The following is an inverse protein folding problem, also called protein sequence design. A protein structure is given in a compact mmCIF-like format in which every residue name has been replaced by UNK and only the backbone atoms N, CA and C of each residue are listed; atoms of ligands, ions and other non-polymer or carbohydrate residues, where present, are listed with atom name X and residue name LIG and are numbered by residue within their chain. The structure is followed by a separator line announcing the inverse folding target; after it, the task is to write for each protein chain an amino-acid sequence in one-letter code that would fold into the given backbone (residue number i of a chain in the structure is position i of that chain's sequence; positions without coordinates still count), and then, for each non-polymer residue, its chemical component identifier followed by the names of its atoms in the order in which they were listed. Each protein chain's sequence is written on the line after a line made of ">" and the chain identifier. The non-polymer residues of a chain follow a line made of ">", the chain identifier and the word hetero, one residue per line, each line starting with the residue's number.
data_IF_358584681662
#
_entry.id   IF_358584681662
#
_cell.length_a   1.000
_cell.length_b   1.000
_cell.length_c   1.000
_cell.angle_alpha   90.00
_cell.angle_beta   90.00
_cell.angle_gamma   90.00
#
_symmetry.space_group_name_H-M   'P 1'
#
loop_
_entity.id
_entity.type
_entity.pdbx_description
1 polymer ?
#
# COMPACT_ATOMS: atom_id res chain seq x y z
N UNK A 1 -12.27 10.40 12.06
CA UNK A 1 -12.11 9.82 11.51
C UNK A 1 -12.32 8.42 11.18
N UNK A 2 -13.77 8.25 10.28
CA UNK A 2 -14.02 6.87 10.71
C UNK A 2 -13.75 6.33 9.30
N UNK A 3 -14.08 4.86 9.09
CA UNK A 3 -13.53 4.11 8.05
C UNK A 3 -13.75 4.83 6.67
N UNK A 4 -14.69 4.81 6.70
CA UNK A 4 -15.92 5.78 5.35
C UNK A 4 -14.80 6.52 4.71
N UNK A 5 -14.44 7.43 5.64
CA UNK A 5 -14.15 8.77 5.65
C UNK A 5 -12.31 8.52 4.69
N UNK A 6 -11.62 7.54 5.77
CA UNK A 6 -10.36 6.77 5.45
C UNK A 6 -10.07 6.72 4.46
N UNK A 7 -10.93 5.36 3.45
CA UNK A 7 -11.20 5.18 2.41
C UNK A 7 -11.44 6.26 1.08
N UNK A 8 -12.64 6.92 1.46
CA UNK A 8 -12.57 8.03 0.43
C UNK A 8 -11.51 9.40 0.40
N UNK A 9 -10.57 9.87 1.34
CA UNK A 9 -9.94 10.05 1.34
C UNK A 9 -8.65 9.61 0.54
N UNK A 10 -8.22 8.48 0.86
CA UNK A 10 -7.17 7.55 0.29
C UNK A 10 -7.53 7.59 -1.44
N UNK A 11 -8.76 7.08 -1.99
CA UNK A 11 -9.22 7.03 -3.63
C UNK A 11 -9.33 8.44 -4.22
N UNK A 12 -9.77 9.46 -3.27
CA UNK A 12 -9.70 11.02 -4.26
C UNK A 12 -8.65 11.67 -3.97
N UNK A 13 -7.41 11.17 -3.04
CA UNK A 13 -6.07 11.84 -3.08
C UNK A 13 -5.88 11.05 -4.20
N UNK A 14 -5.28 9.86 -4.29
CA UNK A 14 -4.74 8.79 -5.61
C UNK A 14 -5.59 9.43 -6.76
N UNK A 15 -7.40 9.76 -6.92
CA UNK A 15 -7.39 9.80 -7.86
C UNK A 15 -6.68 10.92 -8.08
N UNK A 16 -6.86 12.83 -7.73
CA UNK A 16 -6.08 13.53 -7.74
C UNK A 16 -4.67 14.00 -8.55
N UNK A 17 -4.32 12.89 -8.61
CA UNK A 17 -3.01 12.40 -9.00
C UNK A 17 -3.00 11.13 -9.83
N UNK A 18 -3.82 11.23 -11.00
CA UNK A 18 -3.76 10.45 -12.07
C UNK A 18 -3.93 8.87 -11.82
N UNK A 19 -4.68 8.50 -10.80
CA UNK A 19 -4.85 7.35 -10.86
C UNK A 19 -6.12 7.02 -10.83
N UNK A 20 -6.39 5.90 -11.63
CA UNK A 20 -7.63 5.29 -12.24
C UNK A 20 -8.59 4.46 -10.92
N UNK A 21 -9.20 5.06 -9.86
CA UNK A 21 -10.15 4.43 -9.19
C UNK A 21 -10.71 3.53 -9.50
N UNK A 22 -10.37 1.99 -9.43
CA UNK A 22 -11.04 0.86 -9.54
C UNK A 22 -11.78 0.00 -8.37
N UNK A 23 -13.07 -0.62 -8.58
CA UNK A 23 -13.79 -1.31 -7.51
C UNK A 23 -12.81 -2.71 -6.54
N UNK A 24 -13.26 -3.11 -5.77
CA UNK A 24 -12.45 -3.81 -4.82
C UNK A 24 -12.66 -5.40 -5.99
N UNK A 25 -12.05 -6.18 -6.78
CA UNK A 25 -12.11 -7.45 -6.96
C UNK A 25 -12.56 -8.28 -5.84
N UNK A 26 -12.85 -9.62 -6.59
CA UNK A 26 -13.61 -10.81 -5.66
C UNK A 26 -12.55 -11.23 -4.62
N UNK A 27 -12.88 -11.89 -3.54
CA UNK A 27 -11.98 -12.43 -2.87
C UNK A 27 -11.94 -13.92 -3.43
N UNK A 28 -12.76 -14.24 -4.44
CA UNK A 28 -12.23 -15.44 -4.95
C UNK A 28 -11.50 -14.92 -5.96
N UNK A 29 -10.17 -15.89 -6.21
CA UNK A 29 -9.40 -14.92 -7.07
C UNK A 29 -10.10 -15.74 -8.84
N UNK A 30 -9.76 -14.84 -9.73
CA UNK A 30 -10.36 -15.38 -11.04
C UNK A 30 -8.63 -15.55 -11.47
N UNK A 31 -8.71 -16.61 -12.18
CA UNK A 31 -7.29 -16.73 -13.07
C UNK A 31 -5.71 -16.95 -11.90
N UNK A 32 -6.06 -17.77 -10.51
CA UNK A 32 -4.63 -17.33 -9.91
C UNK A 32 -5.02 -18.67 -9.08
N UNK A 33 -4.51 -20.02 -9.51
CA UNK A 33 -4.90 -21.45 -9.16
C UNK A 33 -4.01 -21.43 -7.77
N UNK A 34 -2.88 -20.66 -7.27
CA UNK A 34 -2.10 -20.87 -6.70
C UNK A 34 -2.43 -20.27 -5.47
N UNK A 35 -4.12 -19.05 -5.04
CA UNK A 35 -4.59 -18.72 -4.32
C UNK A 35 -6.05 -19.47 -3.82
N UNK A 36 -6.57 -19.45 -2.82
CA UNK A 36 -7.56 -19.69 -2.77
C UNK A 36 -8.37 -19.00 -2.25
N UNK A 37 -7.83 -17.57 -1.58
CA UNK A 37 -8.34 -16.12 -1.91
C UNK A 37 -7.86 -14.79 -2.00
N UNK A 38 -7.72 -14.08 -2.34
CA UNK A 38 -7.72 -12.78 -2.28
C UNK A 38 -7.14 -12.06 -1.17
N UNK A 39 -5.56 -12.36 -0.89
CA UNK A 39 -5.03 -12.11 0.27
C UNK A 39 -4.04 -10.83 0.36
N UNK A 40 -4.32 -9.84 -0.74
CA UNK A 40 -3.07 -8.36 -0.74
C UNK A 40 -4.04 -7.95 -2.03
N UNK A 41 -3.66 -6.70 -1.65
CA UNK A 41 -4.46 -5.66 -3.00
C UNK A 41 -3.63 -5.66 -4.17
N UNK A 42 -2.49 -5.99 -4.33
CA UNK A 42 -1.83 -6.56 -5.77
C UNK A 42 -2.19 -7.62 -6.57
N UNK A 43 -3.05 -8.76 -5.68
CA UNK A 43 -3.55 -9.81 -6.29
C UNK A 43 -4.32 -9.56 -7.76
N UNK A 44 -5.41 -9.06 -7.73
CA UNK A 44 -5.81 -8.63 -9.54
C UNK A 44 -4.45 -8.25 -10.05
N UNK A 45 -3.69 -8.14 -9.80
CA UNK A 45 -2.66 -7.10 -10.76
C UNK A 45 -1.60 -7.83 -10.98
N UNK A 46 -1.28 -8.87 -10.81
CA UNK A 46 0.10 -9.70 -10.90
C UNK A 46 0.03 -9.92 -12.48
N UNK A 47 -0.69 -10.23 -13.14
CA UNK A 47 -0.35 -10.36 -14.61
C UNK A 47 0.51 -9.18 -15.64
N UNK A 48 0.15 -7.92 -14.81
CA UNK A 48 0.92 -6.61 -15.30
C UNK A 48 2.13 -6.35 -14.07
N UNK A 49 2.10 -6.68 -13.05
CA UNK A 49 3.75 -7.05 -12.35
C UNK A 49 4.62 -7.82 -13.14
N UNK A 50 3.77 -9.25 -13.27
CA UNK A 50 4.83 -10.14 -14.13
C UNK A 50 5.15 -9.49 -15.75
N UNK A 51 4.28 -8.75 -16.23
CA UNK A 51 4.34 -8.41 -17.82
C UNK A 51 3.38 -9.54 -18.54
N UNK A 52 2.79 -10.18 -18.06
CA UNK A 52 1.95 -11.46 -18.99
C UNK A 52 0.92 -10.96 -19.33
N UNK A 53 0.18 -9.39 -19.10
CA UNK A 53 -0.54 -8.27 -19.50
C UNK A 53 -0.57 -7.32 -19.54
N UNK A 54 -1.02 -6.45 -20.40
CA UNK A 54 -0.12 -4.72 -20.78
C UNK A 54 -1.70 -4.29 -19.64
N UNK A 55 -1.66 -3.57 -18.28
CA UNK A 55 -2.74 -2.55 -18.00
C UNK A 55 -2.92 -1.84 -18.93
N UNK A 56 -4.69 -1.61 -18.85
CA UNK A 56 -5.20 -0.09 -19.06
C UNK A 56 -5.17 0.89 -18.73
N UNK A 57 -4.20 0.98 -17.33
CA UNK A 57 -4.15 2.28 -16.55
C UNK A 57 -2.97 2.18 -16.06
N UNK A 58 -1.61 3.28 -16.70
CA UNK A 58 -0.71 3.19 -16.01
C UNK A 58 -0.81 3.33 -14.23
N UNK A 59 -1.44 3.94 -13.58
CA UNK A 59 -1.43 4.31 -12.03
C UNK A 59 -3.14 4.16 -11.91
N UNK A 60 -3.17 2.90 -10.75
CA UNK A 60 -4.36 2.38 -10.49
C UNK A 60 -4.14 2.56 -9.06
N UNK A 61 -5.54 3.12 -8.24
CA UNK A 61 -5.77 3.13 -6.46
C UNK A 61 -7.16 2.43 -6.51
N UNK A 62 -7.29 1.33 -5.54
CA UNK A 62 -8.44 0.59 -4.90
C UNK A 62 -8.77 0.64 -3.55
N UNK A 63 -9.09 0.11 -3.18
CA UNK A 63 -9.73 -0.63 -1.23
C UNK A 63 -10.20 -1.41 -1.79
N UNK A 64 -8.74 -2.58 -1.96
CA UNK A 64 -9.39 -4.14 -2.06
C UNK A 64 -9.70 -5.01 -0.69
N UNK A 65 -10.81 -5.41 -1.12
CA UNK A 65 -11.09 -6.29 0.13
C UNK A 65 -10.01 -7.31 0.25
N UNK A 66 -9.80 -7.94 1.24
CA UNK A 66 -8.92 -9.20 1.44
C UNK A 66 -9.05 -10.17 2.93
N UNK A 67 -8.98 -11.33 2.19
CA UNK A 67 -9.08 -12.90 3.21
C UNK A 67 -7.83 -13.44 3.93
N UNK A 68 -7.24 -13.24 4.62
CA UNK A 68 -6.39 -13.94 5.45
C UNK A 68 -6.30 -15.38 6.17
N UNK A 69 -6.24 -16.53 5.97
CA UNK A 69 -6.25 -17.93 7.36
C UNK A 69 -5.80 -17.68 7.76
N UNK A 70 -4.48 -18.03 7.32
CA UNK A 70 -3.25 -18.47 8.29
C UNK A 70 -2.73 -17.60 9.77
N UNK A 71 -3.66 -16.90 9.60
CA UNK A 71 -3.75 -16.32 10.87
C UNK A 71 -4.81 -16.08 12.29
N UNK A 72 -5.57 -17.14 11.45
CA UNK A 72 -6.45 -17.34 12.02
C UNK A 72 -6.65 -17.67 13.97
N UNK A 73 -5.51 -18.47 13.95
CA UNK A 73 -5.96 -18.55 15.16
C UNK A 73 -4.60 -17.99 16.51
N UNK A 74 -4.82 -16.55 15.47
CA UNK A 74 -4.10 -15.39 16.11
C UNK A 74 -5.37 -14.50 16.40
N UNK A 75 -6.24 -14.31 15.98
CA UNK A 75 -7.42 -13.22 15.72
C UNK A 75 -8.25 -13.59 17.22
N UNK A 76 -8.36 -12.25 17.81
CA UNK A 76 -8.70 -11.44 19.19
C UNK A 76 -7.68 -12.68 20.14
N UNK A 77 -6.39 -12.98 19.81
CA UNK A 77 -5.13 -12.82 20.50
C UNK A 77 -4.05 -11.62 21.02
N UNK A 78 -4.88 -11.22 19.98
CA UNK A 78 -3.56 -10.07 19.11
C UNK A 78 -4.54 -8.48 19.25
N UNK A 79 -4.47 -7.41 18.85
CA UNK A 79 -5.10 -6.04 18.40
C UNK A 79 -4.71 -6.04 17.08
N UNK A 80 -3.80 -6.93 16.54
CA UNK A 80 -3.48 -6.53 14.73
C UNK A 80 -3.97 -7.97 14.53
N UNK A 81 -4.01 -8.89 14.47
CA UNK A 81 -4.62 -9.79 13.59
C UNK A 81 -6.21 -9.71 13.30
N UNK A 82 -6.48 -10.21 11.73
CA UNK A 82 -7.50 -9.81 11.20
C UNK A 82 -8.15 -11.13 9.84
N UNK A 83 -8.59 -11.44 10.11
CA UNK A 83 -8.97 -12.68 8.80
C UNK A 83 -9.16 -11.91 7.24
N UNK A 84 -10.74 -10.57 8.38
CA UNK A 84 -11.19 -10.08 6.69
C UNK A 84 -10.85 -8.77 6.80
N UNK A 85 -10.38 -7.84 6.02
CA UNK A 85 -9.60 -6.34 5.74
C UNK A 85 -10.04 -5.72 4.29
N UNK A 86 -9.61 -4.73 4.79
CA UNK A 86 -9.42 -3.70 3.68
C UNK A 86 -7.70 -3.13 2.95
N UNK A 87 -7.22 -3.17 1.80
CA UNK A 87 -5.62 -2.82 1.61
C UNK A 87 -6.11 -1.92 1.02
N UNK A 88 -5.80 -0.73 1.36
CA UNK A 88 -5.51 0.64 0.50
C UNK A 88 -4.35 0.52 -0.62
N UNK A 89 -4.85 0.54 -1.66
CA UNK A 89 -3.18 0.20 -2.83
C UNK A 89 -3.76 1.48 -3.60
N UNK A 90 -2.58 1.61 -3.73
CA UNK A 90 -1.92 2.53 -4.89
C UNK A 90 -0.68 2.35 -6.05
N UNK A 91 -1.11 1.65 -7.32
CA UNK A 91 -0.43 0.84 -8.07
C UNK A 91 0.41 1.98 -9.08
N UNK A 92 1.66 1.54 -9.37
CA UNK A 92 2.11 1.92 -10.84
C UNK A 92 2.85 0.80 -11.76
N UNK A 93 2.27 0.61 -12.73
CA UNK A 93 2.74 0.26 -13.74
C UNK A 93 3.20 0.53 -15.03
N UNK A 94 5.04 0.89 -14.34
CA UNK A 94 5.91 1.37 -15.31
C UNK A 94 6.09 2.39 -15.21
N UNK A 95 5.08 3.79 -14.75
CA UNK A 95 5.17 4.84 -14.99
C UNK A 95 6.30 5.71 -13.43
N UNK A 96 5.42 5.62 -12.40
CA UNK A 96 6.62 6.34 -11.39
C UNK A 96 7.02 5.08 -10.43
N UNK A 97 8.12 5.84 -9.15
CA UNK A 97 8.72 4.64 -8.61
C UNK A 97 9.11 5.96 -7.12
N UNK A 98 9.91 5.78 -6.44
CA UNK A 98 10.36 6.01 -5.21
C UNK A 98 10.31 7.30 -4.92
N UNK A 99 10.25 8.09 -6.45
CA UNK A 99 10.77 9.51 -6.36
C UNK A 99 9.37 10.33 -6.04
N UNK A 100 8.65 9.71 -6.42
CA UNK A 100 6.81 10.44 -6.39
C UNK A 100 6.02 9.36 -4.80
N UNK A 101 6.39 7.73 -4.72
CA UNK A 101 5.58 7.24 -4.16
C UNK A 101 5.90 7.93 -2.33
N UNK A 102 7.14 7.86 -2.24
CA UNK A 102 7.70 8.42 -1.07
C UNK A 102 7.02 10.25 -0.19
N UNK A 103 7.16 10.73 -1.57
CA UNK A 103 6.65 12.30 -1.09
C UNK A 103 5.01 12.24 -0.68
N UNK A 104 4.32 11.22 -2.00
CA UNK A 104 2.59 10.70 -1.47
C UNK A 104 2.46 9.72 -0.28
N UNK A 105 2.93 9.14 0.05
CA UNK A 105 2.92 8.68 1.07
C UNK A 105 3.42 9.53 2.83
N UNK A 106 4.07 10.42 2.54
CA UNK A 106 4.35 11.15 3.42
C UNK A 106 3.26 12.19 3.59
N UNK A 107 2.64 13.01 2.37
CA UNK A 107 1.48 14.00 2.29
C UNK A 107 0.45 13.35 2.94
N UNK A 108 0.57 11.82 2.05
CA UNK A 108 -1.41 11.30 2.76
C UNK A 108 -0.98 11.24 4.21
N UNK A 109 -0.26 10.65 5.07
CA UNK A 109 -0.10 9.88 6.20
C UNK A 109 -0.26 11.78 7.25
N UNK A 110 0.27 12.21 6.67
CA UNK A 110 0.06 13.79 7.48
C UNK A 110 -0.55 14.55 7.49
N UNK A 111 -0.76 14.94 6.10
CA UNK A 111 -1.62 16.34 5.66
C UNK A 111 -3.09 15.71 5.30
N UNK A 112 -3.69 14.75 5.18
CA UNK A 112 -4.85 13.95 4.48
C UNK A 112 -5.05 13.29 5.85
N UNK A 113 -4.66 12.73 7.10
CA UNK A 113 -4.80 12.15 7.72
C UNK A 113 -4.57 12.98 9.01
N UNK A 114 -3.96 13.52 9.11
CA UNK A 114 -3.50 14.60 9.93
C UNK A 114 -2.10 13.85 11.04
N UNK A 115 -1.45 12.72 10.83
CA UNK A 115 -0.98 12.30 11.87
C UNK A 115 0.46 13.23 12.10
N UNK A 116 0.65 13.07 13.34
CA UNK A 116 1.62 14.23 13.87
C UNK A 116 3.24 13.80 13.17
N UNK A 117 3.71 14.33 12.19
CA UNK A 117 5.25 14.01 12.02
C UNK A 117 6.28 13.10 12.88
N UNK A 118 6.05 13.68 13.87
CA UNK A 118 7.07 13.67 15.00
C UNK A 118 6.71 12.21 15.76
N UNK A 119 5.86 11.52 15.67
CA UNK A 119 5.24 9.99 15.81
C UNK A 119 5.37 9.50 14.44
N UNK A 120 5.98 9.22 13.87
CA UNK A 120 6.41 8.37 12.63
C UNK A 120 7.85 8.03 12.83
N UNK A 121 7.63 6.61 12.44
CA UNK A 121 8.93 6.17 12.33
C UNK A 121 8.92 5.48 10.59
N UNK A 122 10.32 5.57 10.17
CA UNK A 122 10.46 5.04 8.75
C UNK A 122 10.99 3.99 8.48
N UNK A 123 10.96 2.88 8.01
CA UNK A 123 11.64 1.92 7.48
C UNK A 123 12.40 1.85 6.55
N UNK A 124 13.26 1.38 5.78
CA UNK A 124 14.03 1.40 4.46
C UNK A 124 14.84 -0.11 4.78
N UNK A 125 14.72 -0.72 4.01
CA UNK A 125 16.04 -1.90 3.37
C UNK A 125 17.44 -1.46 3.76
N UNK A 126 18.15 -2.57 4.42
CA UNK A 126 19.64 -1.94 4.62
C UNK A 126 20.47 -1.46 3.62
N UNK A 127 20.20 -2.30 2.48
CA UNK A 127 21.16 -1.65 0.93
C UNK A 127 20.31 -0.47 0.51
N UNK A 128 19.06 -0.22 0.49
CA UNK A 128 18.09 0.81 -0.07
C UNK A 128 18.29 2.30 0.47
N UNK A 129 19.71 2.58 -0.08
CA UNK A 129 20.20 4.03 -0.20
C UNK A 129 18.93 5.20 -0.95
N UNK A 130 18.72 4.41 -1.80
CA UNK A 130 17.69 5.73 -2.17
C UNK A 130 16.67 5.98 -1.96
N UNK A 131 16.05 5.08 -1.48
CA UNK A 131 14.71 5.27 -0.67
C UNK A 131 14.84 5.55 0.91
N UNK A 132 15.95 5.73 1.18
CA UNK A 132 17.01 6.71 2.77
C UNK A 132 17.01 8.05 2.21
N UNK A 133 17.68 8.31 0.96
CA UNK A 133 17.55 9.55 0.03
C UNK A 133 16.75 10.42 0.21
N UNK A 134 15.54 9.63 -0.18
CA UNK A 134 14.10 10.05 -0.94
C UNK A 134 13.42 10.72 0.66
N UNK A 135 13.48 9.64 1.65
CA UNK A 135 13.02 10.52 2.94
C UNK A 135 13.88 11.41 3.50
N UNK A 136 15.13 11.40 3.26
CA UNK A 136 15.96 12.45 4.31
C UNK A 136 15.89 14.02 3.41
N UNK A 137 15.30 13.76 1.78
CA UNK A 137 15.12 14.98 1.53
C UNK A 137 13.39 15.58 1.27
N UNK A 138 12.77 14.77 2.36
CA UNK A 138 11.57 15.02 3.09
C UNK A 138 11.90 15.99 4.16
N UNK A 139 13.12 15.70 4.66
CA UNK A 139 12.84 16.44 6.71
C UNK A 139 12.85 15.16 7.35
N UNK A 140 13.05 14.49 7.14
CA UNK A 140 13.28 13.21 7.88
C UNK A 140 14.50 13.08 8.78
N UNK A 141 14.47 13.38 10.00
CA UNK A 141 15.76 13.21 10.73
C UNK A 141 16.12 11.58 10.21
N UNK A 142 17.72 11.46 10.66
CA UNK A 142 18.31 9.97 10.19
C UNK A 142 18.02 9.45 11.17
N UNK A 143 17.42 9.71 12.43
CA UNK A 143 17.48 9.06 13.40
C UNK A 143 16.00 8.05 13.81
N UNK A 144 15.31 8.81 13.02
CA UNK A 144 13.70 8.20 12.44
C UNK A 144 13.77 7.43 11.48
N UNK A 145 14.76 6.86 10.66
CA UNK A 145 14.69 6.07 9.30
C UNK A 145 15.57 4.96 10.27
N UNK A 146 15.28 3.69 9.94
CA UNK A 146 15.57 2.59 10.53
C UNK A 146 15.69 1.95 9.24
N UNK A 147 17.10 1.31 9.57
CA UNK A 147 17.51 0.45 7.83
C UNK A 147 17.48 -0.89 8.95
N UNK A 148 16.35 -1.95 7.98
CA UNK A 148 16.47 -3.36 8.71
C UNK A 148 16.38 -4.30 7.35
N UNK A 149 17.30 -5.10 7.55
CA UNK A 149 17.77 -6.39 6.83
C UNK A 149 16.48 -7.34 6.77
N UNK A 150 16.88 -8.45 5.89
CA UNK A 150 16.22 -9.96 6.28
C UNK A 150 16.23 -10.37 7.32
N UNK A 151 15.28 -10.78 8.01
CA UNK A 151 14.78 -11.64 8.82
C UNK A 151 16.02 -12.95 8.77
#
# INVERSE_FOLDING_TARGET
>A
MNSNEIRKRFLDFFAARDHRVLPSASLVPVNDPSLLWTSAGMVPFKPYFTGTATPDYPRVATCQKCLRTPDIEMVGLTARHHTFFEMLGNFSFGDYFKEKAIPWAWEFVTAELGLAPERLWISVYLEDDEAFDHWRRLGIPADRIVRLDKD
#
